data_IF_794509063973
#
_entry.id   IF_794509063973
#
_cell.length_a   1.000
_cell.length_b   1.000
_cell.length_c   1.000
_cell.angle_alpha   90.00
_cell.angle_beta   90.00
_cell.angle_gamma   90.00
#
_symmetry.space_group_name_H-M   'P 1'
#
loop_
_entity.id
_entity.type
_entity.pdbx_description
1 polymer ?
#
# COMPACT_ATOMS: atom_id res chain seq x y z
N UNK A 1 -18.77 10.15 -16.68
CA UNK A 1 -18.67 9.40 -18.25
C UNK A 1 -17.06 10.07 -18.58
N UNK A 2 -16.52 9.30 -18.88
CA UNK A 2 -14.89 9.55 -19.34
C UNK A 2 -15.10 10.73 -20.32
N UNK A 3 -14.84 12.49 -20.32
CA UNK A 3 -14.84 12.94 -21.55
C UNK A 3 -13.16 13.11 -22.10
N UNK A 4 -12.78 12.72 -23.11
CA UNK A 4 -11.43 12.85 -23.67
C UNK A 4 -11.07 14.57 -24.14
N UNK A 5 -12.00 15.16 -24.46
CA UNK A 5 -11.51 16.83 -24.40
C UNK A 5 -10.96 17.22 -23.38
N UNK A 6 -11.30 16.85 -21.80
CA UNK A 6 -11.09 17.76 -20.84
C UNK A 6 -10.12 17.27 -19.89
N UNK A 7 -9.26 17.38 -20.84
CA UNK A 7 -7.89 16.01 -20.52
C UNK A 7 -7.35 17.32 -19.96
N UNK A 8 -6.76 17.43 -18.62
CA UNK A 8 -5.76 18.49 -18.11
C UNK A 8 -4.15 18.13 -18.21
N UNK A 9 -3.52 19.39 -19.49
CA UNK A 9 -2.27 19.12 -20.17
C UNK A 9 -0.90 20.11 -18.78
N UNK A 10 0.13 19.25 -19.32
CA UNK A 10 1.42 19.78 -18.77
C UNK A 10 1.30 20.15 -17.00
N UNK A 11 1.63 21.47 -16.64
CA UNK A 11 1.80 21.14 -14.95
C UNK A 11 0.40 20.99 -14.60
N UNK A 12 -0.82 21.30 -15.08
CA UNK A 12 -1.86 20.97 -14.49
C UNK A 12 -2.29 19.96 -14.14
N UNK A 13 -1.77 19.16 -15.12
CA UNK A 13 -2.17 17.49 -14.62
C UNK A 13 -1.55 16.45 -13.98
N UNK A 14 0.12 17.66 -13.59
CA UNK A 14 0.73 16.99 -12.47
C UNK A 14 0.50 17.36 -11.21
N UNK A 15 -0.07 18.50 -10.94
CA UNK A 15 -1.25 19.03 -9.88
C UNK A 15 -2.53 17.98 -9.78
N UNK A 16 -3.21 18.20 -10.74
CA UNK A 16 -4.59 17.17 -10.96
C UNK A 16 -3.87 16.13 -10.04
N UNK A 17 -2.77 15.38 -10.63
CA UNK A 17 -2.23 14.23 -10.21
C UNK A 17 -2.16 13.88 -8.70
N UNK A 18 -1.38 14.72 -8.49
CA UNK A 18 -0.62 14.96 -7.37
C UNK A 18 -1.59 15.48 -5.91
N UNK A 19 -2.87 15.71 -6.56
CA UNK A 19 -4.27 16.00 -5.97
C UNK A 19 -5.18 14.88 -5.59
N UNK A 20 -5.58 14.15 -6.37
CA UNK A 20 -5.58 12.51 -6.48
C UNK A 20 -4.98 11.68 -5.39
N UNK A 21 -3.42 11.85 -5.59
CA UNK A 21 -2.57 11.06 -5.24
C UNK A 21 -2.89 11.52 -3.06
N UNK A 22 -3.03 12.53 -2.97
CA UNK A 22 -3.22 12.93 -1.72
C UNK A 22 -4.53 12.81 -1.35
N UNK A 23 -5.64 12.58 -1.96
CA UNK A 23 -7.11 12.37 -1.82
C UNK A 23 -7.12 10.66 -1.47
N UNK A 24 -6.46 9.84 -1.94
CA UNK A 24 -6.48 8.24 -2.06
C UNK A 24 -5.44 7.79 -0.44
N UNK A 25 -4.25 8.36 -0.44
CA UNK A 25 -3.62 8.81 1.30
C UNK A 25 -4.53 9.27 2.37
N UNK A 26 -5.02 10.40 2.06
CA UNK A 26 -5.90 10.84 3.16
C UNK A 26 -7.14 9.36 3.34
N UNK A 27 -7.86 9.28 2.34
CA UNK A 27 -8.95 8.60 2.63
C UNK A 27 -8.31 6.97 3.26
N UNK A 28 -7.39 6.24 3.07
CA UNK A 28 -6.80 5.50 3.56
C UNK A 28 -6.54 5.49 4.78
N UNK A 29 -5.94 6.45 5.16
CA UNK A 29 -5.69 7.04 6.61
C UNK A 29 -6.60 6.87 7.35
N UNK A 30 -7.57 7.45 7.19
CA UNK A 30 -9.03 7.68 7.53
C UNK A 30 -10.05 6.43 7.76
N UNK A 31 -9.52 5.62 6.85
CA UNK A 31 -10.90 4.88 6.63
C UNK A 31 -10.47 3.45 6.71
N UNK A 32 -8.94 2.87 6.34
CA UNK A 32 -8.86 1.33 6.49
C UNK A 32 -7.53 1.43 7.89
N UNK A 33 -8.78 0.92 8.64
CA UNK A 33 -7.88 0.23 10.01
C UNK A 33 -6.77 -0.34 9.36
N UNK A 34 -6.37 -1.78 8.88
CA UNK A 34 -5.43 -1.93 8.48
C UNK A 34 -4.14 -1.41 8.05
N UNK A 35 -4.40 -0.52 7.05
CA UNK A 35 -3.60 0.56 6.40
C UNK A 35 -3.15 1.19 7.51
N UNK A 36 -4.10 1.88 8.67
CA UNK A 36 -3.29 2.67 9.65
C UNK A 36 -2.06 1.89 10.65
N UNK A 37 -2.50 0.70 10.84
CA UNK A 37 -1.93 -0.08 11.59
C UNK A 37 -0.77 -0.56 10.79
N UNK A 38 -0.62 -0.61 9.83
CA UNK A 38 0.91 -1.22 9.23
C UNK A 38 1.37 0.32 9.29
N UNK A 39 0.69 1.34 8.66
CA UNK A 39 1.45 2.50 8.69
C UNK A 39 2.29 3.14 10.06
N UNK A 40 1.46 2.92 10.96
CA UNK A 40 1.96 3.13 12.37
C UNK A 40 3.22 1.89 12.99
N UNK A 41 3.06 0.84 12.44
CA UNK A 41 4.00 0.06 12.70
C UNK A 41 5.07 -0.04 11.70
N UNK A 42 4.96 0.45 10.18
CA UNK A 42 5.81 1.19 9.64
C UNK A 42 7.15 2.05 9.69
N UNK A 43 6.26 2.82 10.40
CA UNK A 43 6.91 4.53 10.85
C UNK A 43 7.76 3.89 12.06
N UNK A 44 7.28 3.42 12.62
CA UNK A 44 8.16 2.97 14.23
C UNK A 44 9.02 2.16 13.85
N UNK A 45 9.03 1.08 12.65
CA UNK A 45 10.07 -0.14 12.21
C UNK A 45 11.56 1.09 11.61
N UNK A 46 10.62 2.54 10.79
CA UNK A 46 11.44 2.86 9.86
C UNK A 46 12.29 4.19 11.08
N UNK A 47 11.71 4.16 12.15
CA UNK A 47 12.46 5.13 12.99
C UNK A 47 13.68 3.87 13.74
N UNK A 48 13.49 3.16 13.93
CA UNK A 48 14.10 1.86 14.54
C UNK A 48 15.73 1.57 13.77
N UNK A 49 15.19 1.74 12.19
CA UNK A 49 16.14 1.18 10.72
C UNK A 49 17.05 2.14 10.99
N UNK A 50 17.01 3.67 11.58
CA UNK A 50 18.13 4.55 11.81
C UNK A 50 18.58 4.07 12.76
N UNK A 51 18.19 3.52 13.93
CA UNK A 51 19.45 3.12 14.92
C UNK A 51 20.04 1.69 15.35
N UNK A 52 19.69 1.09 14.05
CA UNK A 52 20.42 0.33 13.57
C UNK A 52 21.86 0.05 13.05
N UNK A 53 22.88 -0.87 13.48
CA UNK A 53 24.06 -0.83 12.72
C UNK A 53 24.47 -1.34 11.93
N UNK A 54 23.94 -0.56 10.73
CA UNK A 54 23.70 -1.62 9.75
C UNK A 54 23.84 -0.98 8.06
N UNK A 55 24.39 -1.37 6.98
CA UNK A 55 24.86 -0.76 5.84
C UNK A 55 23.77 0.28 5.36
N UNK A 56 23.67 1.38 4.27
CA UNK A 56 23.14 1.84 3.86
C UNK A 56 22.21 1.34 2.77
N UNK A 57 22.85 0.09 2.29
CA UNK A 57 21.75 -0.88 1.35
C UNK A 57 21.17 -1.40 2.12
N UNK A 58 21.55 -2.09 3.27
CA UNK A 58 20.31 -3.24 4.16
C UNK A 58 19.35 -1.68 4.85
N UNK A 59 19.82 -1.02 5.12
CA UNK A 59 18.97 -0.06 5.88
C UNK A 59 17.81 0.42 4.89
N UNK A 60 18.42 0.52 3.72
CA UNK A 60 16.87 1.28 2.40
C UNK A 60 16.05 -0.27 1.80
N UNK A 61 16.69 -1.34 1.76
CA UNK A 61 16.27 -2.62 1.82
C UNK A 61 15.17 -2.75 3.02
N UNK A 62 15.35 -2.83 4.14
CA UNK A 62 14.54 -2.51 5.30
C UNK A 62 13.58 -1.75 5.03
N UNK A 63 13.52 -0.62 4.82
CA UNK A 63 12.76 0.55 4.75
C UNK A 63 11.32 0.30 3.06
N UNK A 64 12.03 -0.05 1.98
CA UNK A 64 11.35 -0.59 0.89
C UNK A 64 10.62 -1.42 1.52
N UNK A 65 10.75 -2.54 2.13
CA UNK A 65 10.08 -4.08 2.92
C UNK A 65 8.88 -3.00 3.20
N UNK A 66 9.15 -2.25 4.18
CA UNK A 66 7.76 -1.96 5.09
C UNK A 66 6.65 -1.11 4.07
N UNK A 67 7.53 -0.09 3.22
CA UNK A 67 7.03 0.71 1.70
C UNK A 67 6.01 -0.58 1.22
N UNK A 68 6.56 -1.90 0.80
CA UNK A 68 6.07 -2.69 0.03
C UNK A 68 4.76 -3.17 0.75
N UNK A 69 4.50 -3.23 2.11
CA UNK A 69 3.77 -3.69 2.56
C UNK A 69 2.16 -2.63 2.47
N UNK A 70 2.52 -1.07 2.69
CA UNK A 70 1.69 -0.08 2.49
C UNK A 70 1.35 -0.30 0.78
N UNK A 71 2.57 -0.61 -0.01
CA UNK A 71 1.58 -0.31 -1.07
C UNK A 71 0.89 -1.82 -1.51
N UNK A 72 0.91 -2.98 -1.11
CA UNK A 72 -0.15 -4.10 -1.41
C UNK A 72 -1.60 -3.88 -0.70
N UNK A 73 -1.57 -3.21 0.31
CA UNK A 73 -2.70 -2.81 0.80
C UNK A 73 -3.35 -1.69 0.57
N UNK A 74 -2.80 -1.36 -0.16
CA UNK A 74 -3.21 0.11 -0.91
C UNK A 74 -3.80 -0.66 -2.15
N UNK A 75 -3.55 -1.72 -3.32
CA UNK A 75 -3.90 -2.07 -3.95
C UNK A 75 -4.81 -3.48 -3.21
N UNK A 76 -4.71 -3.73 -2.17
CA UNK A 76 -6.22 -4.47 -1.73
C UNK A 76 -7.21 -4.09 -1.34
N UNK A 77 -7.57 -2.65 -1.12
CA UNK A 77 -8.24 -1.87 -0.67
C UNK A 77 -8.76 -1.26 -2.23
N UNK A 78 -8.19 -1.14 -3.25
CA UNK A 78 -8.39 -0.71 -4.44
C UNK A 78 -9.16 -1.53 -5.32
N UNK A 79 -8.73 -2.69 -5.38
CA UNK A 79 -9.44 -4.25 -5.49
C UNK A 79 -11.24 -4.54 -4.23
N UNK A 80 -10.94 -4.39 -3.25
CA UNK A 80 -11.99 -4.77 -2.21
C UNK A 80 -12.80 -3.47 -3.34
N UNK A 81 -12.41 -1.52 -3.36
CA UNK A 81 -12.94 -1.01 -3.83
C UNK A 81 -13.80 -0.89 -5.25
N UNK A 82 -13.33 -1.66 -6.30
CA UNK A 82 -14.05 -2.17 -7.29
C UNK A 82 -14.79 -2.88 -7.09
N UNK A 83 -14.41 -4.00 -6.49
CA UNK A 83 -15.15 -5.82 -5.99
C UNK A 83 -16.79 -4.80 -5.91
N UNK A 84 -16.64 -4.14 -4.46
CA UNK A 84 -17.58 -3.72 -4.25
C UNK A 84 -18.70 -2.53 -4.88
N UNK A 85 -18.29 -2.03 -5.60
CA UNK A 85 -18.81 -0.84 -6.40
C UNK A 85 -19.99 -2.10 -7.62
N UNK A 86 -19.09 -3.14 -7.90
CA UNK A 86 -20.10 -3.80 -9.35
C UNK A 86 -21.41 -4.91 -8.64
N UNK A 87 -21.75 -4.80 -7.39
CA UNK A 87 -22.91 -5.52 -7.17
C UNK A 87 -23.56 -6.05 -5.57
N UNK A 88 -24.49 -5.91 -5.22
CA UNK A 88 -24.35 -6.41 -3.93
C UNK A 88 -25.18 -7.88 -4.49
N UNK A 89 -25.22 -8.63 -5.62
CA UNK A 89 -25.29 -10.15 -5.41
C UNK A 89 -23.72 -10.56 -5.63
N UNK A 90 -23.59 -11.86 -3.85
CA UNK A 90 -22.78 -12.32 -4.00
C UNK A 90 -22.37 -13.36 -4.73
N UNK A 91 -21.29 -13.18 -5.97
CA UNK A 91 -20.74 -13.62 -6.79
C UNK A 91 -18.97 -14.34 -6.04
N UNK A 92 -19.23 -15.20 -6.66
CA UNK A 92 -18.23 -16.54 -6.20
C UNK A 92 -16.97 -16.03 -6.13
N UNK A 93 -16.49 -15.21 -7.81
CA UNK A 93 -15.45 -14.50 -8.03
C UNK A 93 -15.08 -13.23 -7.64
N UNK A 94 -15.84 -12.82 -7.00
CA UNK A 94 -16.00 -11.71 -6.34
C UNK A 94 -15.06 -11.70 -4.61
N UNK A 95 -15.84 -12.88 -4.29
CA UNK A 95 -15.11 -13.00 -2.89
C UNK A 95 -13.91 -13.88 -3.18
N UNK A 96 -13.32 -14.44 -3.73
CA UNK A 96 -11.94 -15.19 -4.80
C UNK A 96 -11.33 -13.91 -5.06
N UNK A 97 -11.89 -12.88 -5.26
CA UNK A 97 -10.69 -11.32 -5.89
C UNK A 97 -10.62 -10.75 -4.46
N UNK A 98 -11.63 -10.62 -3.63
CA UNK A 98 -10.82 -10.51 -1.97
C UNK A 98 -9.77 -11.00 -1.52
N UNK A 99 -9.66 -12.74 -1.70
CA UNK A 99 -9.76 -13.74 -0.99
C UNK A 99 -8.02 -13.67 -1.04
N UNK A 100 -7.79 -13.33 -2.59
CA UNK A 100 -6.35 -13.17 -3.46
C UNK A 100 -5.49 -11.59 -3.02
N UNK A 101 -6.35 -10.67 -3.02
CA UNK A 101 -6.04 -9.28 -2.30
C UNK A 101 -5.54 -9.55 -1.27
N UNK A 102 -5.97 -10.04 -0.13
CA UNK A 102 -5.91 -9.96 0.92
C UNK A 102 -4.69 -11.12 1.22
N UNK A 103 -4.42 -12.12 0.36
CA UNK A 103 -3.25 -13.18 0.68
C UNK A 103 -2.19 -11.88 -0.20
N UNK A 104 -2.79 -10.65 -0.80
CA UNK A 104 -0.99 -10.40 -1.55
C UNK A 104 -0.58 -9.60 0.00
N UNK A 105 -0.91 -9.34 0.63
CA UNK A 105 -0.56 -8.65 1.92
C UNK A 105 -0.13 -8.95 2.85
N UNK A 106 -0.62 -10.54 2.97
CA UNK A 106 -0.37 -11.42 3.91
C UNK A 106 1.40 -12.01 3.07
N UNK A 107 1.41 -12.11 2.25
CA UNK A 107 2.53 -12.61 1.31
C UNK A 107 3.86 -11.26 1.77
N UNK A 108 3.03 -9.60 1.38
CA UNK A 108 4.06 -9.11 1.51
C UNK A 108 4.91 -8.52 3.40
N UNK A 109 4.06 -9.05 4.22
CA UNK A 109 4.25 -9.02 5.59
C UNK A 109 5.24 -10.22 5.75
N UNK A 110 5.21 -11.59 4.97
CA UNK A 110 6.06 -12.48 5.06
C UNK A 110 7.39 -11.83 4.75
N UNK A 111 7.41 -11.48 3.25
CA UNK A 111 8.67 -10.81 2.75
C UNK A 111 9.31 -9.78 3.80
N UNK A 112 8.69 -8.59 4.36
CA UNK A 112 9.18 -8.25 5.34
C UNK A 112 9.71 -8.22 6.69
N UNK A 113 9.17 -9.51 7.26
CA UNK A 113 9.70 -10.34 8.16
C UNK A 113 11.06 -11.02 8.01
N UNK A 114 10.73 -11.94 6.29
CA UNK A 114 12.01 -12.60 6.16
C UNK A 114 13.18 -11.44 6.12
N UNK A 115 12.88 -10.38 4.99
CA UNK A 115 14.10 -9.34 4.98
C UNK A 115 14.40 -8.77 6.24
N UNK A 116 13.85 -8.24 7.38
CA UNK A 116 14.10 -7.93 8.84
C UNK A 116 14.64 -8.75 9.29
N UNK A 117 14.40 -10.07 9.55
CA UNK A 117 15.15 -11.31 9.84
C UNK A 117 15.82 -11.85 9.23
N UNK A 118 16.89 -11.26 8.30
CA UNK A 118 18.11 -11.96 7.72
C UNK A 118 19.08 -10.78 7.63
N UNK A 119 18.58 -9.31 8.08
CA UNK A 119 19.48 -8.45 7.86
C UNK A 119 19.73 -8.22 9.70
N UNK A 120 19.01 -8.75 10.24
CA UNK A 120 19.10 -8.82 12.06
C UNK A 120 20.17 -9.90 11.82
N UNK A 121 20.19 -10.88 12.01
CA UNK A 121 21.32 -12.33 11.38
C UNK A 121 21.95 -12.04 11.07
N UNK A 122 22.73 -11.37 10.12
CA UNK A 122 24.07 -10.91 9.97
C UNK A 122 24.69 -9.95 10.63
#
# INVERSE_FOLDING_TARGET
MFDPKNKKQGISRVLSASKNTCRGLVWMTRNEAAFQQELAVSLILTFVSFMLDVTVIEQAILIIALLFVLFTETINTAIEAVVDRIGYEHHQLSGLAKDLASAAVFISMIIAIIIWGVVLAD
#
